data_IF_309573386764
#
_entry.id   IF_309573386764
#
_cell.length_a   1.000
_cell.length_b   1.000
_cell.length_c   1.000
_cell.angle_alpha   90.00
_cell.angle_beta   90.00
_cell.angle_gamma   90.00
#
_symmetry.space_group_name_H-M   'P 1'
#
loop_
_entity.id
_entity.type
_entity.pdbx_description
1 polymer ?
#
# COMPACT_ATOMS: atom_id res chain seq x y z
N UNK A 1 31.36 9.85 -3.39
CA UNK A 1 30.24 10.61 -3.86
C UNK A 1 30.14 11.89 -2.82
N UNK A 2 30.07 12.91 -2.74
CA UNK A 2 29.88 13.99 -1.80
C UNK A 2 28.11 13.96 -1.26
N UNK A 3 27.25 13.68 -2.07
CA UNK A 3 26.21 13.52 -1.47
C UNK A 3 25.59 12.34 -0.76
N UNK A 4 26.42 11.21 -0.57
CA UNK A 4 26.18 10.14 0.05
C UNK A 4 25.63 9.89 1.68
N UNK A 5 26.50 10.81 2.61
CA UNK A 5 26.37 10.75 3.77
C UNK A 5 24.65 11.67 3.89
N UNK A 6 24.32 12.59 2.84
CA UNK A 6 22.93 13.58 3.32
C UNK A 6 22.13 12.37 3.04
N UNK A 7 22.44 11.62 1.84
CA UNK A 7 21.12 10.58 1.46
C UNK A 7 20.98 9.30 2.47
N UNK A 8 21.89 9.30 2.55
CA UNK A 8 21.95 8.32 4.05
C UNK A 8 21.55 8.49 5.16
N UNK A 9 21.45 9.64 5.56
CA UNK A 9 20.71 10.67 6.74
C UNK A 9 19.43 10.72 6.40
N UNK A 10 18.75 10.79 5.33
CA UNK A 10 17.54 10.85 5.52
C UNK A 10 17.14 9.27 4.47
N UNK A 11 17.72 8.76 4.56
CA UNK A 11 17.20 7.30 4.69
C UNK A 11 16.51 6.58 5.89
N UNK A 12 18.26 6.70 6.83
CA UNK A 12 18.15 6.28 8.15
C UNK A 12 17.17 7.29 9.41
N UNK A 13 16.29 8.19 8.72
CA UNK A 13 15.95 9.50 9.76
C UNK A 13 14.57 9.07 8.85
N UNK A 14 13.74 9.34 7.56
CA UNK A 14 12.88 9.68 7.20
C UNK A 14 12.11 8.22 6.12
N UNK A 15 13.13 7.33 5.79
CA UNK A 15 13.41 6.30 4.94
C UNK A 15 12.98 6.47 3.58
N UNK A 16 13.24 7.84 3.10
CA UNK A 16 13.24 8.33 1.43
C UNK A 16 14.16 7.76 0.68
N UNK A 17 14.05 6.98 -0.40
CA UNK A 17 15.07 6.17 -1.33
C UNK A 17 15.00 7.52 -2.30
N UNK A 18 16.27 8.07 -2.35
CA UNK A 18 16.40 9.17 -3.18
C UNK A 18 15.91 9.24 -4.37
N UNK A 19 16.67 7.80 -5.33
CA UNK A 19 16.08 7.30 -6.63
C UNK A 19 14.78 8.03 -7.14
N UNK A 20 13.41 7.68 -6.08
CA UNK A 20 12.20 7.56 -6.09
C UNK A 20 11.92 9.39 -6.78
N UNK A 21 12.61 10.22 -5.96
CA UNK A 21 12.85 11.19 -6.21
C UNK A 21 13.27 12.04 -7.25
N UNK A 22 14.41 11.54 -7.50
CA UNK A 22 15.36 11.92 -8.67
C UNK A 22 16.54 12.43 -8.20
N UNK A 23 17.63 11.86 -8.78
CA UNK A 23 18.72 12.33 -7.75
C UNK A 23 19.35 14.03 -8.32
N UNK A 24 19.23 14.18 -9.47
CA UNK A 24 19.72 15.80 -9.49
C UNK A 24 18.54 16.53 -8.95
N UNK A 25 17.07 16.88 -8.92
CA UNK A 25 16.39 17.26 -7.71
C UNK A 25 16.82 17.09 -6.74
N UNK A 26 17.26 16.03 -6.02
CA UNK A 26 17.80 16.04 -4.65
C UNK A 26 19.37 17.47 -4.21
N UNK A 27 20.19 16.90 -5.34
CA UNK A 27 21.10 17.71 -5.27
C UNK A 27 21.18 19.13 -5.51
N UNK A 28 20.37 19.28 -6.43
CA UNK A 28 20.12 20.66 -6.37
C UNK A 28 19.81 21.24 -5.36
N UNK A 29 18.25 20.59 -4.95
CA UNK A 29 17.48 20.90 -3.40
C UNK A 29 19.06 21.27 -2.92
N UNK A 30 19.25 19.96 -2.15
CA UNK A 30 20.70 20.12 -1.11
C UNK A 30 21.55 21.49 -1.47
N UNK A 31 22.11 21.45 -2.47
CA UNK A 31 23.30 22.47 -2.46
C UNK A 31 22.64 23.84 -2.11
N UNK A 32 21.10 23.70 -2.79
CA UNK A 32 20.76 25.78 -2.79
C UNK A 32 20.30 25.25 -1.54
N UNK A 33 20.40 24.90 -0.42
CA UNK A 33 20.00 24.65 1.37
C UNK A 33 21.47 25.04 1.87
N UNK A 34 21.97 24.37 1.18
CA UNK A 34 23.35 24.62 1.78
C UNK A 34 23.83 25.96 1.20
N UNK A 35 23.90 26.89 0.45
CA UNK A 35 24.27 28.06 0.00
C UNK A 35 23.35 29.00 1.14
N UNK A 36 22.05 28.96 1.35
CA UNK A 36 20.99 29.24 2.29
C UNK A 36 21.68 29.36 4.15
N UNK A 37 22.59 28.21 4.30
CA UNK A 37 22.77 28.40 5.50
C UNK A 37 24.62 28.60 5.24
N UNK A 38 25.24 28.97 4.24
CA UNK A 38 26.49 29.41 4.45
C UNK A 38 27.78 27.98 4.40
N UNK A 39 26.97 26.97 4.38
CA UNK A 39 28.00 25.62 3.96
C UNK A 39 28.63 25.40 2.84
N UNK A 40 29.63 25.02 2.96
CA UNK A 40 30.39 24.78 1.58
C UNK A 40 30.69 23.31 0.99
N UNK A 41 30.78 22.69 2.14
CA UNK A 41 30.82 21.28 1.89
C UNK A 41 30.18 19.97 2.85
N UNK A 42 29.64 19.26 2.16
CA UNK A 42 28.42 18.23 2.59
C UNK A 42 28.74 17.66 4.07
N UNK A 43 29.59 17.32 4.12
CA UNK A 43 29.84 16.77 5.47
C UNK A 43 29.82 17.54 6.45
N UNK A 44 30.24 19.00 6.62
CA UNK A 44 29.48 20.10 7.66
C UNK A 44 28.06 19.72 7.22
N UNK A 45 27.49 20.12 6.51
CA UNK A 45 25.80 20.09 5.95
C UNK A 45 25.29 18.95 6.75
N UNK A 46 25.61 17.69 6.55
CA UNK A 46 25.16 16.78 6.97
C UNK A 46 25.24 16.78 8.67
N UNK A 47 26.37 17.29 9.47
CA UNK A 47 26.53 17.77 10.49
C UNK A 47 25.67 18.36 10.91
N UNK A 48 25.59 19.43 10.92
CA UNK A 48 24.32 20.89 10.69
C UNK A 48 22.65 19.75 10.93
N UNK A 49 22.34 19.12 9.62
CA UNK A 49 21.48 18.55 9.66
C UNK A 49 20.87 17.30 11.05
N UNK A 50 22.15 16.93 11.54
CA UNK A 50 22.53 15.86 12.88
C UNK A 50 21.77 16.61 13.98
N UNK A 51 22.52 18.16 13.89
CA UNK A 51 22.18 18.97 15.43
C UNK A 51 20.99 20.00 15.33
N UNK A 52 20.41 20.30 13.92
CA UNK A 52 19.33 21.21 13.99
C UNK A 52 18.14 20.09 13.39
N UNK A 53 17.23 20.41 14.18
CA UNK A 53 16.17 19.70 13.90
C UNK A 53 15.23 20.66 12.85
N UNK A 54 15.28 22.30 13.18
CA UNK A 54 15.24 23.32 11.42
C UNK A 54 15.74 22.90 10.59
N UNK A 55 17.08 23.00 10.29
CA UNK A 55 17.57 22.23 9.42
C UNK A 55 16.97 21.00 8.07
N UNK A 56 17.03 20.00 9.06
CA UNK A 56 16.66 19.39 8.87
C UNK A 56 15.00 19.43 8.69
N UNK A 57 14.02 19.68 8.93
CA UNK A 57 12.89 20.05 8.99
C UNK A 57 12.79 20.75 7.67
N UNK A 58 13.76 21.58 7.06
CA UNK A 58 13.53 22.51 6.21
C UNK A 58 14.16 21.67 5.05
N UNK A 59 15.11 21.08 4.74
CA UNK A 59 15.19 20.05 3.79
C UNK A 59 13.87 18.55 3.52
N UNK A 60 13.42 18.18 4.59
CA UNK A 60 12.27 17.29 4.44
C UNK A 60 10.87 18.23 3.79
N UNK A 61 10.95 19.34 4.15
CA UNK A 61 9.37 20.29 3.40
C UNK A 61 9.90 20.11 1.97
N UNK A 62 11.06 20.16 1.37
CA UNK A 62 11.45 20.53 0.16
C UNK A 62 11.52 18.80 -0.45
N UNK A 63 12.29 17.79 0.26
CA UNK A 63 12.36 16.69 -0.68
C UNK A 63 10.70 15.31 -0.16
N UNK A 64 9.60 15.72 0.24
CA UNK A 64 8.66 15.38 0.44
C UNK A 64 7.76 15.86 -0.85
N UNK A 65 7.27 15.34 -1.54
CA UNK A 65 6.13 15.29 -2.54
C UNK A 65 4.46 15.60 -2.41
N UNK A 66 4.22 16.68 -2.01
CA UNK A 66 3.14 16.79 -1.35
C UNK A 66 1.38 16.93 -2.81
N UNK A 67 1.52 15.95 -3.49
CA UNK A 67 0.55 15.50 -4.15
C UNK A 67 -0.60 15.00 -3.97
N UNK A 68 -2.02 15.57 -3.47
CA UNK A 68 -3.27 15.28 -3.20
C UNK A 68 -3.56 16.14 -3.82
N UNK A 69 -5.58 15.60 -3.67
CA UNK A 69 -6.75 16.31 -3.95
C UNK A 69 -7.68 15.80 -3.34
N UNK A 70 -9.02 16.55 -3.35
CA UNK A 70 -10.22 15.85 -2.54
C UNK A 70 -10.62 14.48 -3.71
N UNK A 71 -10.88 13.24 -2.80
CA UNK A 71 -11.98 12.52 -3.41
C UNK A 71 -10.22 11.68 -4.52
N UNK A 72 -9.43 11.91 -4.41
CA UNK A 72 -8.09 11.02 -5.25
C UNK A 72 -8.39 9.37 -5.29
N UNK A 73 -8.82 9.09 -6.54
CA UNK A 73 -9.36 7.83 -6.90
C UNK A 73 -10.08 7.29 -6.05
N UNK A 74 -11.35 8.33 -6.42
CA UNK A 74 -12.83 8.56 -5.78
C UNK A 74 -13.53 6.84 -5.43
N UNK A 75 -12.76 5.54 -6.08
CA UNK A 75 -13.68 4.60 -5.87
C UNK A 75 -13.36 3.91 -4.47
N UNK A 76 -12.06 4.14 -3.40
CA UNK A 76 -11.54 3.89 -2.07
C UNK A 76 -13.20 4.75 -1.25
N UNK A 77 -13.28 5.93 -1.28
CA UNK A 77 -14.16 6.96 -0.71
C UNK A 77 -15.70 5.88 -1.06
N UNK A 78 -15.93 5.35 -2.27
CA UNK A 78 -17.39 4.60 -2.57
C UNK A 78 -17.57 3.29 -1.87
N UNK A 79 -16.55 2.52 -1.77
CA UNK A 79 -16.36 1.46 -1.03
C UNK A 79 -16.50 1.87 0.75
N UNK A 80 -15.53 3.07 1.16
CA UNK A 80 -15.56 3.22 2.61
C UNK A 80 -17.12 3.92 3.13
N UNK A 81 -17.52 4.21 1.66
CA UNK A 81 -19.45 5.20 2.06
C UNK A 81 -19.95 3.64 2.39
N UNK A 82 -19.98 2.47 1.29
CA UNK A 82 -20.87 1.30 1.15
C UNK A 82 -20.67 0.76 2.39
N UNK A 83 -19.23 0.39 3.18
CA UNK A 83 -18.69 -0.46 4.25
C UNK A 83 -19.29 0.32 5.45
N UNK A 84 -19.39 1.55 5.62
CA UNK A 84 -19.98 2.08 7.00
C UNK A 84 -21.38 1.64 7.12
N UNK A 85 -22.18 2.45 5.85
CA UNK A 85 -23.56 1.89 5.53
C UNK A 85 -23.88 0.56 6.18
N UNK A 86 -23.22 -0.44 5.65
CA UNK A 86 -23.86 -2.04 5.48
C UNK A 86 -23.16 -2.80 6.40
N UNK A 87 -21.72 -2.57 7.11
CA UNK A 87 -20.92 -3.13 7.75
C UNK A 87 -20.90 -2.63 8.76
N UNK A 88 -20.48 -1.36 9.16
CA UNK A 88 -20.26 -0.71 10.61
C UNK A 88 -21.14 -0.24 11.20
N UNK A 89 -22.24 0.51 10.92
CA UNK A 89 -23.48 1.32 11.53
C UNK A 89 -24.41 0.24 11.77
N UNK A 90 -24.76 -1.31 11.30
CA UNK A 90 -25.89 -2.03 11.50
C UNK A 90 -24.47 -2.85 12.91
N UNK A 91 -23.61 -3.33 13.06
CA UNK A 91 -22.73 -4.17 13.63
C UNK A 91 -22.28 -3.50 14.44
N UNK A 92 -21.71 -2.22 14.81
CA UNK A 92 -20.79 -1.56 15.52
C UNK A 92 -22.16 -0.57 16.67
N UNK A 93 -22.84 -0.98 16.69
CA UNK A 93 -24.00 0.80 17.98
C UNK A 93 -23.20 0.71 18.76
N UNK A 94 -23.17 2.28 18.83
CA UNK A 94 -22.59 2.75 19.78
C UNK A 94 -20.87 2.91 20.06
N UNK A 95 -20.74 2.31 19.04
CA UNK A 95 -19.12 2.45 18.99
C UNK A 95 -18.28 3.43 18.11
N UNK A 96 -17.30 4.00 18.69
CA UNK A 96 -16.59 5.26 17.64
C UNK A 96 -15.76 4.61 16.65
N UNK A 97 -16.09 4.91 15.63
CA UNK A 97 -15.29 4.46 14.21
C UNK A 97 -13.72 5.36 14.15
N UNK A 98 -12.84 4.93 14.88
CA UNK A 98 -11.59 5.36 14.65
C UNK A 98 -10.47 5.22 13.55
N UNK A 99 -10.52 5.83 12.81
CA UNK A 99 -9.69 6.28 11.07
C UNK A 99 -8.13 6.69 11.50
N UNK A 100 -7.47 6.02 10.80
CA UNK A 100 -6.17 7.07 10.48
C UNK A 100 -5.81 7.29 9.15
N UNK A 101 -5.32 8.78 8.97
CA UNK A 101 -4.99 9.00 7.40
C UNK A 101 -3.71 9.50 7.48
N UNK A 102 -2.34 8.44 6.83
CA UNK A 102 -1.18 8.70 7.23
C UNK A 102 -0.50 8.03 5.82
N UNK A 103 0.06 8.95 4.99
CA UNK A 103 0.73 10.83 4.83
C UNK A 103 -0.76 11.37 4.77
N UNK A 104 -1.17 12.74 5.37
CA UNK A 104 -2.40 13.56 5.44
C UNK A 104 -2.00 14.64 4.23
N UNK A 105 -0.64 14.79 3.80
CA UNK A 105 -0.79 15.62 3.50
C UNK A 105 -1.01 17.21 3.94
N UNK A 106 -1.87 17.96 2.30
CA UNK A 106 -2.67 19.34 3.08
C UNK A 106 -3.95 18.89 3.38
N UNK A 107 -4.44 17.94 3.46
CA UNK A 107 -5.31 17.29 4.35
C UNK A 107 -6.70 17.00 3.61
N UNK A 108 -6.82 16.88 2.19
CA UNK A 108 -7.44 16.96 1.20
C UNK A 108 -8.11 15.00 1.35
N UNK A 109 -7.08 14.37 1.82
CA UNK A 109 -7.75 13.12 2.20
C UNK A 109 -8.47 12.79 3.37
N UNK A 110 -8.04 12.90 5.08
CA UNK A 110 -8.48 13.48 5.86
C UNK A 110 -10.10 13.66 6.11
N UNK A 111 -10.21 14.88 4.86
CA UNK A 111 -11.67 15.88 4.73
C UNK A 111 -12.87 15.18 3.86
N UNK A 112 -11.88 14.42 3.31
CA UNK A 112 -12.56 13.50 2.16
C UNK A 112 -13.39 12.56 2.82
N UNK A 113 -12.58 11.35 3.86
CA UNK A 113 -13.14 10.79 4.81
C UNK A 113 -13.81 10.95 5.84
N UNK A 114 -13.96 12.20 6.24
CA UNK A 114 -15.01 12.98 7.41
C UNK A 114 -16.23 13.26 6.14
N UNK A 115 -15.97 14.11 5.25
CA UNK A 115 -17.42 13.62 4.23
C UNK A 115 -17.80 12.72 3.70
N UNK A 116 -17.23 11.70 3.92
CA UNK A 116 -17.85 10.40 3.37
C UNK A 116 -18.73 9.56 4.73
N UNK A 117 -18.00 9.90 6.05
CA UNK A 117 -18.85 9.30 7.20
C UNK A 117 -20.17 10.13 7.29
N UNK A 118 -20.03 11.51 6.62
CA UNK A 118 -21.06 12.27 7.46
C UNK A 118 -22.47 11.53 6.06
N UNK A 119 -22.08 11.29 4.75
CA UNK A 119 -22.77 11.15 3.90
C UNK A 119 -23.40 9.58 3.82
N UNK A 120 -22.82 8.54 4.56
CA UNK A 120 -23.02 7.65 5.44
C UNK A 120 -24.08 7.73 6.28
N UNK A 121 -24.40 8.84 6.99
CA UNK A 121 -25.10 8.66 8.10
C UNK A 121 -24.74 8.56 8.97
N UNK A 122 -23.17 8.75 9.33
CA UNK A 122 -22.53 8.88 10.94
C UNK A 122 -22.69 10.27 10.80
N UNK A 123 -23.23 10.43 12.44
CA UNK A 123 -22.94 11.80 13.46
C UNK A 123 -21.50 12.49 13.95
N UNK A 124 -20.85 13.30 13.81
CA UNK A 124 -19.82 13.78 14.53
C UNK A 124 -19.10 13.31 15.72
N UNK A 125 -20.18 12.74 16.72
CA UNK A 125 -19.21 11.89 17.87
C UNK A 125 -19.25 10.30 17.37
N UNK A 126 -19.53 9.48 16.66
CA UNK A 126 -19.53 8.13 16.30
C UNK A 126 -18.08 8.00 15.42
N UNK A 127 -17.44 9.13 15.50
CA UNK A 127 -15.63 8.57 14.38
C UNK A 127 -15.47 9.42 14.85
N UNK A 128 -13.75 9.26 15.01
CA UNK A 128 -12.56 10.12 15.09
C UNK A 128 -11.66 9.71 14.34
N UNK A 129 -10.89 10.49 13.53
CA UNK A 129 -10.06 11.11 12.43
C UNK A 129 -8.60 11.79 12.88
N UNK A 130 -7.76 11.01 12.99
CA UNK A 130 -6.58 11.36 13.21
C UNK A 130 -5.63 11.63 11.79
N UNK A 131 -5.11 12.42 11.58
CA UNK A 131 -4.40 12.63 10.22
C UNK A 131 -2.95 12.75 10.54
N UNK A 132 -1.81 11.95 9.46
CA UNK A 132 -0.62 12.67 10.48
C UNK A 132 0.84 12.93 9.08
N UNK A 133 1.08 13.61 9.28
CA UNK A 133 2.24 13.88 8.40
C UNK A 133 3.54 14.71 8.68
N UNK A 134 4.57 14.49 8.27
CA UNK A 134 5.71 14.74 8.39
C UNK A 134 5.88 15.80 8.15
N UNK A 135 5.66 16.90 7.63
CA UNK A 135 5.56 18.40 6.61
C UNK A 135 4.98 18.85 7.48
N UNK A 136 5.20 19.90 8.34
CA UNK A 136 4.51 21.01 8.85
C UNK A 136 4.17 21.81 8.52
N UNK A 137 4.59 22.08 6.88
CA UNK A 137 3.58 23.59 6.27
C UNK A 137 2.98 22.74 5.79
N UNK A 138 2.69 21.47 4.95
CA UNK A 138 1.42 20.59 5.40
C UNK A 138 0.39 20.32 6.19
N UNK A 139 0.79 20.50 7.44
CA UNK A 139 -0.13 20.16 8.49
C UNK A 139 -0.57 21.89 8.90
N UNK A 140 0.22 22.82 8.34
CA UNK A 140 -0.09 24.36 8.62
C UNK A 140 -1.25 24.34 7.26
N UNK A 141 -1.10 24.03 6.59
CA UNK A 141 -2.04 24.20 5.35
C UNK A 141 -3.07 23.61 5.22
N UNK A 142 -3.34 22.41 5.71
CA UNK A 142 -4.35 21.68 5.93
C UNK A 142 -5.06 22.08 7.02
N UNK A 143 -4.51 22.88 7.95
CA UNK A 143 -5.52 23.63 9.25
C UNK A 143 -6.39 24.82 9.04
N UNK A 144 -5.37 25.57 7.50
CA UNK A 144 -6.27 26.33 7.22
C UNK A 144 -7.60 26.44 6.34
N UNK A 145 -7.21 25.15 5.74
CA UNK A 145 -8.55 24.76 5.03
C UNK A 145 -8.79 25.37 3.43
N UNK A 146 -7.94 26.13 2.81
CA UNK A 146 -8.31 26.89 2.22
C UNK A 146 -7.32 26.57 0.69
N UNK A 147 -8.31 26.23 -0.07
CA UNK A 147 -7.86 25.21 -1.28
C UNK A 147 -7.63 25.84 -2.95
N UNK A 148 -6.79 25.41 -3.27
CA UNK A 148 -6.90 25.98 -5.08
C UNK A 148 -8.32 24.84 -5.84
N UNK A 149 -8.32 26.03 -7.35
CA UNK A 149 -8.95 24.99 -8.04
C UNK A 149 -8.48 23.16 -8.40
N UNK A 150 -7.29 23.33 -8.19
CA UNK A 150 -6.28 21.81 -8.21
C UNK A 150 -6.58 21.19 -7.24
N UNK A 151 -6.63 21.28 -5.84
CA UNK A 151 -7.04 20.57 -5.16
C UNK A 151 -8.95 19.91 -4.97
N UNK A 152 -9.45 20.51 -6.21
CA UNK A 152 -10.81 20.04 -6.35
C UNK A 152 -10.74 19.71 -7.55
N UNK A 153 -10.15 18.69 -8.39
CA UNK A 153 -10.02 18.22 -9.30
C UNK A 153 -10.64 16.91 -9.70
N UNK A 154 -11.11 16.14 -7.88
CA UNK A 154 -11.83 14.54 -7.73
C UNK A 154 -12.56 15.08 -8.82
N UNK A 155 -13.34 13.65 -9.61
CA UNK A 155 -14.45 13.57 -10.07
C UNK A 155 -15.43 12.53 -9.54
N UNK A 156 -16.75 12.38 -9.68
CA UNK A 156 -17.69 11.61 -9.34
C UNK A 156 -18.54 11.89 -7.77
N UNK A 157 -17.87 13.13 -7.02
CA UNK A 157 -18.65 13.25 -5.58
C UNK A 157 -19.15 14.62 -6.00
N UNK A 158 -20.47 14.82 -6.06
CA UNK A 158 -20.53 16.43 -5.41
C UNK A 158 -20.42 17.48 -4.41
N UNK A 159 -19.26 17.56 -4.25
CA UNK A 159 -18.75 17.79 -2.41
C UNK A 159 -18.87 19.31 -2.33
N UNK A 160 -18.21 20.04 -3.54
CA UNK A 160 -17.68 21.15 -3.41
C UNK A 160 -18.52 22.40 -3.14
N UNK A 161 -20.11 21.96 -4.01
CA UNK A 161 -21.07 23.38 -3.61
C UNK A 161 -21.69 23.02 -2.11
N UNK A 162 -21.77 22.09 -1.42
CA UNK A 162 -22.06 21.38 -0.30
C UNK A 162 -21.22 22.10 1.38
N UNK A 163 -19.81 21.95 0.99
CA UNK A 163 -18.21 21.88 1.86
C UNK A 163 -17.57 23.07 1.70
N UNK A 164 -17.94 23.88 0.51
CA UNK A 164 -16.87 24.90 0.21
C UNK A 164 -17.46 26.26 -0.20
N UNK A 165 -17.10 26.99 0.84
CA UNK A 165 -17.45 28.69 0.26
C UNK A 165 -16.03 29.04 -0.71
N UNK A 166 -16.39 29.61 -2.04
CA UNK A 166 -15.47 30.56 -2.74
C UNK A 166 -15.06 31.61 -2.05
N UNK A 167 -13.67 31.70 -1.89
CA UNK A 167 -12.95 33.13 -1.42
C UNK A 167 -12.59 34.03 -1.94
N UNK A 168 -11.99 34.67 -2.05
CA UNK A 168 -10.53 35.52 -2.87
C UNK A 168 -9.69 34.51 -2.97
N UNK A 169 -9.02 34.22 -2.07
CA UNK A 169 -7.59 33.34 -1.81
C UNK A 169 -8.39 31.68 -2.57
N UNK A 170 -9.24 31.31 -2.59
CA UNK A 170 -9.63 30.02 -3.26
C UNK A 170 -10.60 29.58 -2.74
N UNK A 171 -10.89 28.39 -2.39
CA UNK A 171 -12.19 27.79 -1.45
C UNK A 171 -12.01 27.33 -0.38
N UNK A 172 -12.79 27.61 0.42
CA UNK A 172 -12.71 27.47 2.33
C UNK A 172 -13.71 26.56 2.54
N UNK A 173 -12.65 25.42 3.27
CA UNK A 173 -13.56 24.38 3.77
C UNK A 173 -14.55 24.48 4.84
N UNK A 174 -15.77 24.42 5.08
CA UNK A 174 -16.63 24.14 5.82
C UNK A 174 -16.07 24.21 7.46
N UNK A 175 -16.12 24.98 8.45
CA UNK A 175 -15.83 24.83 9.77
C UNK A 175 -16.46 23.76 10.38
N UNK A 176 -17.65 22.96 10.34
CA UNK A 176 -17.65 21.27 10.88
C UNK A 176 -17.40 20.47 9.94
N UNK A 177 -17.05 20.32 8.82
CA UNK A 177 -15.83 19.33 8.48
C UNK A 177 -14.45 19.53 9.37
N UNK A 178 -13.87 20.66 9.12
CA UNK A 178 -12.13 20.92 9.64
C UNK A 178 -12.33 20.79 10.79
N UNK A 179 -13.66 20.78 11.95
CA UNK A 179 -13.21 20.34 13.24
C UNK A 179 -13.54 18.70 13.57
N UNK A 180 -13.60 17.91 12.66
CA UNK A 180 -13.56 16.55 12.99
C UNK A 180 -12.55 15.94 12.04
N UNK A 181 -11.01 16.83 11.86
CA UNK A 181 -9.97 15.93 11.82
C UNK A 181 -9.05 16.74 13.00
N UNK A 182 -8.61 15.58 13.66
CA UNK A 182 -7.05 15.41 14.39
C UNK A 182 -5.71 15.59 13.54
N UNK A 183 -5.11 16.74 13.05
CA UNK A 183 -3.90 16.35 12.85
C UNK A 183 -2.65 16.47 13.81
N UNK A 184 -1.61 15.76 13.77
CA UNK A 184 -0.50 15.45 14.33
C UNK A 184 0.52 15.15 13.59
N UNK A 185 1.78 16.12 13.61
CA UNK A 185 2.75 15.88 13.15
C UNK A 185 3.77 14.89 13.92
N UNK A 186 4.53 13.84 12.96
CA UNK A 186 4.75 12.66 13.48
C UNK A 186 5.74 11.87 12.18
N UNK A 187 6.80 11.01 12.79
CA UNK A 187 7.38 10.32 11.37
C UNK A 187 6.83 8.80 11.73
N UNK A 188 6.13 8.22 10.69
CA UNK A 188 5.50 6.88 10.44
C UNK A 188 7.08 5.71 10.96
N UNK A 189 8.00 6.22 11.26
CA UNK A 189 9.10 5.20 11.26
C UNK A 189 9.71 5.17 12.61
N UNK A 190 8.83 6.60 13.52
CA UNK A 190 9.45 6.35 14.95
C UNK A 190 8.96 4.82 15.70
N UNK A 191 9.62 4.63 16.33
CA UNK A 191 9.42 3.09 17.32
C UNK A 191 7.76 3.76 17.84
N UNK A 192 7.75 4.78 18.36
CA UNK A 192 6.59 4.69 19.59
C UNK A 192 5.43 5.72 18.63
N UNK A 193 5.56 5.30 17.41
CA UNK A 193 4.76 6.25 16.48
C UNK A 193 3.25 5.92 17.11
N UNK A 194 2.39 6.49 17.69
CA UNK A 194 0.75 6.42 18.37
C UNK A 194 0.78 5.33 18.72
N UNK A 195 1.83 4.95 19.69
CA UNK A 195 1.95 4.06 20.93
C UNK A 195 0.77 3.96 21.52
N UNK A 196 0.47 5.26 22.57
CA UNK A 196 -0.26 5.97 23.11
C UNK A 196 -2.07 5.63 22.67
N UNK A 197 -2.10 5.43 21.62
CA UNK A 197 -3.29 5.64 21.05
C UNK A 197 -4.35 3.94 20.51
N UNK A 198 -5.21 4.53 20.95
CA UNK A 198 -6.36 3.37 20.92
C UNK A 198 -6.29 2.86 19.51
N UNK A 199 -6.56 1.41 18.91
CA UNK A 199 -6.47 0.56 18.38
C UNK A 199 -7.16 1.09 16.99
N UNK A 200 -7.01 1.71 15.43
CA UNK A 200 -8.05 1.53 15.21
C UNK A 200 -8.47 0.92 13.66
N UNK A 201 -9.99 1.09 13.51
CA UNK A 201 -10.50 0.25 12.63
C UNK A 201 -10.15 0.28 11.13
N UNK A 202 -9.99 1.75 10.91
CA UNK A 202 -9.34 2.17 9.39
C UNK A 202 -8.21 2.42 9.42
N UNK A 203 -7.53 2.66 7.99
CA UNK A 203 -6.05 2.77 8.06
C UNK A 203 -6.17 3.44 6.46
N UNK A 204 -5.82 4.59 5.86
CA UNK A 204 -5.56 5.33 5.16
C UNK A 204 -3.98 5.54 4.99
N UNK A 205 -3.18 4.55 4.55
CA UNK A 205 -2.01 4.71 3.61
C UNK A 205 -1.65 4.72 2.96
N UNK A 206 -1.25 5.51 1.84
CA UNK A 206 -1.91 5.75 0.41
C UNK A 206 -0.97 6.89 -0.21
N UNK A 207 -0.20 6.17 -1.46
CA UNK A 207 0.81 6.82 -2.11
C UNK A 207 2.16 7.52 -0.90
N UNK A 208 2.94 6.76 -0.28
CA UNK A 208 4.13 6.70 0.60
C UNK A 208 4.67 6.22 0.33
N UNK A 209 4.82 4.68 0.27
CA UNK A 209 5.68 3.32 0.29
C UNK A 209 6.15 3.79 -0.99
N UNK A 210 5.81 3.73 -1.93
CA UNK A 210 6.43 4.20 -3.16
C UNK A 210 7.91 5.12 -3.42
N UNK A 211 7.69 5.91 -2.62
CA UNK A 211 8.85 6.69 -2.17
C UNK A 211 10.11 6.38 -1.20
N UNK A 212 10.01 4.92 -0.55
CA UNK A 212 10.73 4.72 0.44
C UNK A 212 11.47 3.51 0.22
N UNK A 213 12.81 3.40 1.05
CA UNK A 213 13.77 2.08 0.68
C UNK A 213 12.85 0.86 1.31
N UNK A 214 13.25 -0.24 1.10
CA UNK A 214 12.71 -1.58 1.49
C UNK A 214 12.50 -1.42 2.81
N UNK A 215 13.34 -1.55 3.50
CA UNK A 215 13.63 -1.40 5.49
C UNK A 215 12.57 -0.12 5.69
N UNK A 216 12.92 0.44 5.10
CA UNK A 216 11.12 1.88 5.93
C UNK A 216 10.01 1.84 5.49
N UNK A 217 10.05 0.80 4.24
CA UNK A 217 8.33 -0.16 4.01
C UNK A 217 7.99 -1.20 5.41
N UNK A 218 9.31 -1.95 5.61
CA UNK A 218 8.69 -2.82 6.36
C UNK A 218 8.61 -2.14 8.03
N UNK A 219 9.57 -1.30 8.27
CA UNK A 219 9.27 -1.01 9.59
C UNK A 219 7.71 -0.02 9.69
N UNK A 220 7.49 0.58 8.78
CA UNK A 220 6.13 0.96 8.62
C UNK A 220 4.99 0.00 8.66
N UNK A 221 4.97 -0.83 7.99
CA UNK A 221 4.34 -2.17 7.87
C UNK A 221 4.06 -2.68 9.54
N UNK A 222 5.10 -2.47 9.71
CA UNK A 222 4.96 -3.42 11.44
C UNK A 222 4.62 -2.57 12.30
N UNK A 223 4.80 -0.60 12.11
CA UNK A 223 3.81 -0.09 13.12
C UNK A 223 2.40 0.04 12.51
N UNK A 224 2.14 0.09 10.88
CA UNK A 224 0.57 0.48 11.28
C UNK A 224 -0.03 -1.27 11.41
N UNK A 225 0.54 -2.38 11.83
CA UNK A 225 0.30 -3.66 12.08
C UNK A 225 -0.39 -3.80 13.47
N UNK A 226 0.46 -2.70 13.77
CA UNK A 226 0.44 -2.77 15.85
C UNK A 226 -0.91 -2.25 15.88
N UNK A 227 -1.12 -0.85 15.41
CA UNK A 227 -1.74 -0.23 15.41
C UNK A 227 -3.29 -0.14 15.23
N UNK A 228 -3.65 -1.05 14.27
CA UNK A 228 -4.57 -1.63 13.29
C UNK A 228 -5.03 -2.34 13.89
N UNK A 229 -6.81 -2.75 14.62
CA UNK A 229 -7.62 -3.68 14.77
C UNK A 229 -7.12 -5.06 14.57
N UNK A 230 -7.71 -6.03 14.63
CA UNK A 230 -7.50 -7.58 14.15
C UNK A 230 -8.37 -7.54 12.41
N UNK A 231 -9.58 -6.87 12.60
CA UNK A 231 -10.92 -6.72 11.59
C UNK A 231 -10.55 -5.89 10.86
N UNK A 232 -9.24 -4.62 10.95
CA UNK A 232 -9.51 -3.56 10.69
C UNK A 232 -9.53 -3.66 9.26
N UNK A 233 -10.04 -2.18 8.25
CA UNK A 233 -9.28 -2.29 6.68
C UNK A 233 -8.76 -1.16 6.66
N UNK A 234 -7.43 -1.71 5.38
CA UNK A 234 -5.85 -0.59 4.81
C UNK A 234 -6.77 -0.27 3.70
N UNK A 235 -6.55 0.87 3.62
CA UNK A 235 -7.18 1.55 2.21
C UNK A 235 -5.38 2.04 1.96
N UNK A 236 -4.44 1.87 0.55
CA UNK A 236 -3.27 1.96 0.26
C UNK A 236 -3.40 2.40 -1.45
N UNK A 237 -2.15 2.71 -1.89
CA UNK A 237 -2.00 3.57 -3.20
C UNK A 237 -2.59 2.37 -4.25
N UNK A 238 -2.95 2.33 -5.72
CA UNK A 238 -2.72 2.08 -6.44
C UNK A 238 -1.67 0.70 -6.89
N UNK A 239 -0.56 1.17 -6.55
CA UNK A 239 0.96 0.62 -6.92
C UNK A 239 1.22 -0.44 -5.48
N UNK A 240 0.86 0.35 -4.53
CA UNK A 240 1.25 -0.07 -2.85
C UNK A 240 0.47 -1.32 -2.66
N UNK A 241 -0.76 -2.27 -3.08
CA UNK A 241 -1.15 -3.29 -2.62
C UNK A 241 -0.13 -4.23 -2.50
N UNK A 242 0.87 -4.71 -3.68
CA UNK A 242 1.53 -5.38 -3.73
C UNK A 242 2.33 -5.82 -1.69
N UNK A 243 2.71 -4.66 -1.76
CA UNK A 243 3.86 -4.56 -0.43
C UNK A 243 2.68 -5.21 0.70
N UNK A 244 1.85 -4.88 1.01
CA UNK A 244 0.48 -5.47 2.02
C UNK A 244 0.71 -6.67 2.02
N UNK A 245 0.40 -7.61 0.64
CA UNK A 245 0.17 -8.71 0.44
C UNK A 245 1.40 -9.61 1.06
N UNK A 246 2.69 -9.36 0.80
CA UNK A 246 3.73 -9.47 1.50
C UNK A 246 3.83 -10.06 3.21
N UNK A 247 3.30 -9.07 3.82
CA UNK A 247 2.54 -8.64 5.42
C UNK A 247 1.46 -9.37 5.59
N UNK A 248 0.91 -10.16 4.67
CA UNK A 248 -0.21 -11.33 5.12
C UNK A 248 -1.85 -10.41 5.22
N UNK A 249 -1.63 -9.26 4.50
CA UNK A 249 -3.11 -8.46 4.34
C UNK A 249 -3.16 -9.44 2.61
N UNK A 250 -4.98 -9.55 2.88
CA UNK A 250 -5.57 -10.15 1.44
C UNK A 250 -6.58 -8.63 0.75
N UNK A 251 -6.50 -8.82 -0.27
CA UNK A 251 -7.49 -7.73 -0.81
C UNK A 251 -8.73 -7.52 -0.67
N UNK A 252 -9.67 -6.42 -0.37
CA UNK A 252 -11.10 -6.73 -0.25
C UNK A 252 -11.94 -6.80 -1.75
N UNK A 253 -12.49 -8.24 -2.36
CA UNK A 253 -13.68 -8.16 -3.76
C UNK A 253 -14.40 -6.49 -3.84
N UNK A 254 -13.51 -5.48 -4.03
CA UNK A 254 -14.22 -4.71 -4.47
C UNK A 254 -13.13 -3.84 -5.62
N UNK A 255 -13.95 -3.51 -6.77
CA UNK A 255 -13.50 -2.89 -7.74
C UNK A 255 -12.28 -1.52 -6.91
N UNK A 256 -10.92 -1.38 -7.55
CA UNK A 256 -10.39 0.34 -7.37
C UNK A 256 -10.20 0.64 -6.36
N UNK A 257 -11.20 -0.72 -5.29
CA UNK A 257 -11.33 0.35 -3.73
C UNK A 257 -9.94 0.13 -3.11
N UNK A 258 -8.67 -0.38 -3.69
CA UNK A 258 -7.57 -0.92 -3.25
C UNK A 258 -7.04 -0.93 -1.39
N UNK A 259 -8.00 -1.26 -1.36
CA UNK A 259 -8.80 -1.90 0.26
C UNK A 259 -7.90 -3.25 0.47
N UNK A 260 -7.49 -3.49 1.40
CA UNK A 260 -7.40 -4.76 1.82
C UNK A 260 -7.59 -4.99 3.24
N UNK A 261 -7.73 -6.12 3.79
CA UNK A 261 -7.79 -7.06 5.35
C UNK A 261 -6.92 -7.92 5.78
N UNK A 262 -6.24 -7.69 7.05
CA UNK A 262 -5.29 -8.46 7.91
C UNK A 262 -5.93 -10.07 7.36
N UNK A 263 -4.72 -10.60 7.16
CA UNK A 263 -5.35 -12.37 7.10
C UNK A 263 -5.48 -12.89 8.34
N UNK A 264 -6.22 -13.33 8.56
CA UNK A 264 -6.24 -13.91 10.36
C UNK A 264 -5.25 -15.53 9.97
N UNK A 265 -4.42 -15.30 10.62
CA UNK A 265 -3.48 -17.10 10.96
C UNK A 265 -3.84 -16.67 11.97
N UNK A 266 -4.89 -18.13 12.51
CA UNK A 266 -5.66 -18.49 13.48
C UNK A 266 -3.68 -19.34 13.78
N UNK A 267 -3.17 -18.54 14.36
CA UNK A 267 -1.92 -19.10 15.44
C UNK A 267 -2.45 -19.51 16.86
N UNK A 268 -3.25 -20.80 16.94
CA UNK A 268 -3.72 -21.67 18.20
C UNK A 268 -2.25 -21.18 18.92
N UNK A 269 -1.66 -20.30 19.48
CA UNK A 269 -1.32 -20.29 20.35
C UNK A 269 -2.10 -20.71 21.97
N UNK A 270 -1.56 -21.97 21.72
CA UNK A 270 -1.92 -22.31 23.43
C UNK A 270 -1.02 -21.07 24.48
N UNK A 271 -1.81 -21.04 25.44
CA UNK A 271 -0.85 -20.31 26.22
C UNK A 271 0.06 -21.86 27.06
N UNK A 272 1.25 -21.00 26.92
CA UNK A 272 2.33 -21.73 27.67
C UNK A 272 2.19 -21.34 28.88
N UNK A 273 1.55 -22.57 29.41
CA UNK A 273 1.44 -22.80 31.16
C UNK A 273 2.96 -23.10 31.01
N UNK A 274 3.68 -22.11 31.89
CA UNK A 274 4.85 -22.33 32.41
C UNK A 274 4.38 -23.53 34.30
N UNK A 275 4.34 -24.33 34.30
CA UNK A 275 4.10 -25.13 35.36
C UNK A 275 5.08 -24.99 36.12
N UNK A 276 4.37 -23.65 37.20
CA UNK A 276 5.04 -23.45 38.64
C UNK A 276 3.75 -24.43 39.44
N UNK A 277 4.21 -25.32 40.57
CA UNK A 277 3.96 -25.77 41.29
C UNK A 277 2.54 -25.09 42.27
N UNK A 278 1.37 -25.81 42.12
CA UNK A 278 0.53 -25.83 43.60
C UNK A 278 0.19 -26.50 43.06
N UNK A 279 0.40 -27.90 44.08
CA UNK A 279 -0.74 -28.95 44.79
C UNK A 279 -1.49 -28.32 45.63
N UNK A 280 -2.99 -29.42 45.62
CA UNK A 280 -4.13 -29.62 46.30
C UNK A 280 -4.83 -28.85 45.61
N UNK A 281 -6.71 -30.09 46.19
CA UNK A 281 -7.64 -29.85 46.26
C UNK A 281 -8.50 -29.59 45.10
N UNK A 282 -9.03 -30.43 44.04
CA UNK A 282 -10.58 -31.32 44.86
C UNK A 282 -10.78 -32.67 44.34
N UNK A 283 -10.83 -33.89 45.08
CA UNK A 283 -11.73 -34.88 44.64
C UNK A 283 -12.65 -34.53 45.06
N UNK A 284 -13.71 -35.79 44.16
CA UNK A 284 -15.21 -35.86 44.10
C UNK A 284 -16.04 -34.95 43.04
N UNK A 285 -16.13 -35.60 41.88
CA UNK A 285 -17.59 -36.75 41.47
C UNK A 285 -17.35 -37.38 40.39
N UNK A 286 -17.43 -38.62 40.47
CA UNK A 286 -17.46 -39.73 39.63
C UNK A 286 -19.07 -40.24 39.70
N UNK A 287 -19.80 -40.43 38.60
CA UNK A 287 -20.91 -41.02 38.25
C UNK A 287 -21.42 -41.00 36.90
N UNK A 288 -21.38 -42.10 36.51
CA UNK A 288 -21.93 -42.90 35.56
C UNK A 288 -23.03 -42.82 34.40
N UNK A 289 -22.41 -43.07 33.42
CA UNK A 289 -23.39 -43.81 32.51
C UNK A 289 -22.95 -44.57 31.17
N UNK A 290 -22.39 -45.56 31.13
CA UNK A 290 -22.62 -46.58 30.14
C UNK A 290 -22.61 -46.82 28.32
N UNK A 291 -22.22 -47.23 27.90
CA UNK A 291 -22.05 -48.54 26.66
C UNK A 291 -23.19 -47.48 25.30
N UNK A 292 -22.60 -47.63 24.35
CA UNK A 292 -23.00 -48.38 23.21
C UNK A 292 -21.30 -48.36 21.77
N UNK A 293 -21.14 -49.54 22.01
CA UNK A 293 -20.10 -49.94 20.68
C UNK A 293 -21.17 -49.96 19.64
N UNK A 294 -20.00 -49.30 18.96
CA UNK A 294 -20.03 -49.53 17.04
C UNK A 294 -19.25 -49.23 16.38
N UNK A 295 -18.65 -50.86 15.51
CA UNK A 295 -17.43 -51.41 14.94
C UNK A 295 -17.19 -50.74 13.76
N UNK A 296 -15.81 -50.54 13.89
CA UNK A 296 -14.86 -49.93 12.75
C UNK A 296 -15.25 -50.84 11.40
N UNK A 297 -14.57 -49.91 10.64
CA UNK A 297 -13.29 -50.93 9.57
C UNK A 297 -12.38 -50.16 9.27
N UNK A 298 -11.26 -51.37 9.14
CA UNK A 298 -9.72 -50.43 9.12
C UNK A 298 -9.65 -49.76 7.81
N UNK A 299 -9.08 -48.50 7.18
CA UNK A 299 -8.56 -48.80 6.09
C UNK A 299 -6.71 -47.60 7.11
N UNK A 300 -5.81 -48.54 5.85
CA UNK A 300 -4.85 -48.59 6.51
C UNK A 300 -4.29 -46.82 5.97
N UNK A 301 -3.41 -46.43 6.85
CA UNK A 301 -2.69 -45.27 6.40
C UNK A 301 -1.56 -45.65 5.99
N UNK A 302 -1.24 -45.41 4.41
CA UNK A 302 -0.13 -45.80 4.06
C UNK A 302 1.14 -44.10 4.01
N UNK A 303 1.93 -43.92 5.16
CA UNK A 303 2.32 -42.60 5.27
C UNK A 303 3.05 -42.72 4.07
N UNK A 304 3.20 -41.68 3.23
CA UNK A 304 3.86 -41.45 2.17
C UNK A 304 4.83 -40.24 2.53
N UNK A 305 6.44 -40.51 2.88
CA UNK A 305 7.53 -39.40 3.14
C UNK A 305 7.21 -38.87 1.62
N UNK A 306 7.23 -37.71 1.74
CA UNK A 306 7.08 -37.15 0.31
C UNK A 306 8.22 -36.07 0.57
N UNK A 307 9.58 -36.57 0.11
CA UNK A 307 10.80 -35.96 -0.59
C UNK A 307 10.10 -34.75 -0.85
N UNK A 308 10.85 -33.66 -0.69
CA UNK A 308 10.25 -32.07 -1.78
C UNK A 308 10.96 -32.85 -3.30
N UNK A 309 10.18 -33.06 -4.06
CA UNK A 309 10.71 -32.83 -5.45
C UNK A 309 11.29 -31.57 -5.64
N UNK A 310 12.48 -31.31 -6.03
CA UNK A 310 12.80 -30.25 -7.05
C UNK A 310 11.52 -29.85 -8.38
N UNK A 311 11.17 -28.75 -7.99
CA UNK A 311 10.26 -28.50 -8.96
C UNK A 311 11.08 -27.97 -9.96
N UNK A 312 11.17 -28.60 -11.49
CA UNK A 312 11.41 -27.50 -12.62
C UNK A 312 11.08 -26.59 -12.35
N UNK A 313 11.60 -25.29 -12.82
CA UNK A 313 11.71 -23.47 -13.04
C UNK A 313 10.17 -23.63 -14.33
N UNK A 314 9.79 -24.65 -15.22
CA UNK A 314 8.72 -24.74 -16.12
C UNK A 314 7.84 -25.01 -15.65
N UNK A 315 7.53 -25.71 -14.55
CA UNK A 315 6.27 -26.46 -13.38
C UNK A 315 6.26 -25.37 -12.42
N UNK A 316 6.80 -24.42 -11.80
CA UNK A 316 6.39 -23.06 -11.53
C UNK A 316 6.00 -22.05 -11.97
N UNK A 317 5.98 -21.70 -13.18
CA UNK A 317 5.20 -21.00 -14.24
C UNK A 317 4.27 -21.38 -14.57
N UNK A 318 4.10 -22.92 -14.94
CA UNK A 318 2.62 -23.36 -15.11
C UNK A 318 2.01 -23.13 -13.76
N UNK A 319 2.43 -23.45 -12.77
CA UNK A 319 1.44 -23.10 -11.13
C UNK A 319 0.91 -22.01 -11.29
N UNK A 320 1.69 -20.99 -11.52
CA UNK A 320 1.39 -19.55 -11.30
C UNK A 320 0.31 -19.08 -12.71
N UNK A 321 0.74 -19.71 -13.92
CA UNK A 321 -0.54 -19.53 -14.48
C UNK A 321 -1.84 -20.24 -14.54
N UNK A 322 -1.93 -21.37 -13.76
CA UNK A 322 -3.09 -21.87 -13.21
C UNK A 322 -3.62 -21.16 -12.49
N UNK A 323 -2.64 -20.37 -11.39
CA UNK A 323 -3.71 -19.77 -10.19
C UNK A 323 -3.89 -18.70 -10.60
N UNK A 324 -3.25 -17.75 -11.15
CA UNK A 324 -4.35 -16.35 -12.46
C UNK A 324 -5.08 -16.64 -12.94
N UNK A 325 -5.23 -17.47 -13.73
CA UNK A 325 -6.23 -17.74 -14.43
C UNK A 325 -7.53 -18.26 -13.23
N UNK A 326 -7.06 -18.83 -12.44
CA UNK A 326 -8.13 -19.48 -11.25
C UNK A 326 -8.57 -17.72 -10.52
N UNK A 327 -8.02 -17.12 -10.47
CA UNK A 327 -8.19 -15.94 -10.01
C UNK A 327 -7.70 -15.66 -8.60
N UNK A 328 -6.75 -16.89 -8.07
CA UNK A 328 -5.95 -16.83 -6.97
C UNK A 328 -4.59 -16.21 -7.20
N UNK A 329 -5.19 -14.65 -7.38
CA UNK A 329 -4.00 -13.93 -7.63
C UNK A 329 -2.81 -13.39 -6.98
N UNK A 330 -3.42 -13.43 -5.62
CA UNK A 330 -1.90 -13.46 -4.25
C UNK A 330 -1.13 -14.76 -4.13
N UNK A 331 -1.82 -15.64 -4.34
CA UNK A 331 -0.59 -16.84 -4.18
C UNK A 331 0.05 -16.99 -5.30
N UNK A 332 -0.74 -16.98 -6.81
CA UNK A 332 0.14 -16.29 -7.84
C UNK A 332 1.26 -15.44 -7.61
N UNK A 333 0.77 -14.33 -7.52
CA UNK A 333 2.03 -12.83 -6.62
C UNK A 333 3.04 -13.50 -6.07
N UNK A 334 2.57 -14.28 -4.84
CA UNK A 334 3.69 -14.53 -4.23
C UNK A 334 4.65 -15.82 -4.82
N UNK A 335 4.24 -16.58 -5.65
CA UNK A 335 4.91 -17.51 -6.33
C UNK A 335 5.36 -17.25 -7.27
N UNK A 336 5.28 -16.46 -8.09
CA UNK A 336 5.74 -15.52 -9.19
C UNK A 336 6.90 -14.52 -8.63
N UNK A 337 6.78 -13.87 -7.60
CA UNK A 337 8.24 -13.17 -6.96
C UNK A 337 9.03 -14.08 -7.02
N UNK A 338 8.86 -15.00 -5.19
CA UNK A 338 10.35 -15.72 -6.03
C UNK A 338 10.88 -16.13 -7.04
N UNK A 339 9.90 -16.60 -7.80
CA UNK A 339 10.32 -17.10 -9.23
C UNK A 339 11.41 -16.13 -9.66
N UNK A 340 11.15 -15.10 -9.61
CA UNK A 340 11.88 -13.72 -10.58
C UNK A 340 12.94 -13.44 -9.76
N UNK A 341 12.83 -13.55 -8.67
CA UNK A 341 14.13 -13.27 -7.43
C UNK A 341 15.36 -14.26 -7.88
N UNK A 342 14.97 -15.66 -8.11
CA UNK A 342 15.81 -16.87 -8.52
C UNK A 342 16.14 -16.87 -9.56
N UNK A 343 15.30 -16.29 -10.56
CA UNK A 343 15.63 -16.51 -12.19
C UNK A 343 15.00 -15.19 -12.51
N UNK A 344 16.07 -14.19 -12.49
CA UNK A 344 16.44 -12.67 -12.81
C UNK A 344 16.27 -12.48 -14.15
N UNK A 345 16.94 -13.45 -15.25
CA UNK A 345 16.90 -13.33 -16.27
C UNK A 345 16.20 -14.12 -17.39
N UNK A 346 14.74 -14.61 -16.60
CA UNK A 346 13.92 -15.61 -17.25
C UNK A 346 12.51 -14.10 -17.71
N UNK A 347 12.24 -14.15 -19.45
CA UNK A 347 11.18 -12.78 -19.72
C UNK A 347 9.90 -13.47 -19.19
N UNK A 348 9.83 -14.89 -19.55
CA UNK A 348 8.72 -15.21 -18.93
C UNK A 348 7.89 -15.13 -17.49
N UNK A 349 9.15 -15.06 -16.37
CA UNK A 349 8.46 -14.87 -15.04
C UNK A 349 8.19 -13.30 -14.94
N UNK A 350 8.78 -12.57 -15.31
CA UNK A 350 9.04 -11.03 -15.81
C UNK A 350 7.48 -10.86 -16.18
N UNK A 351 7.20 -11.28 -17.62
CA UNK A 351 5.60 -11.28 -18.00
C UNK A 351 4.32 -11.82 -17.52
N UNK A 352 4.53 -12.83 -16.73
CA UNK A 352 3.53 -13.40 -15.33
C UNK A 352 3.34 -12.49 -14.78
N UNK A 353 4.70 -11.62 -14.10
CA UNK A 353 4.57 -11.26 -12.70
C UNK A 353 3.49 -9.81 -13.15
N UNK A 354 4.12 -9.24 -14.22
CA UNK A 354 3.38 -8.30 -14.75
C UNK A 354 1.85 -8.50 -15.25
N UNK A 355 1.55 -9.52 -15.44
CA UNK A 355 0.25 -9.65 -15.77
C UNK A 355 -0.70 -9.86 -14.53
N UNK A 356 -0.42 -10.62 -13.54
CA UNK A 356 -0.77 -10.68 -12.56
C UNK A 356 -0.96 -9.09 -11.46
N UNK A 357 -0.13 -8.30 -11.72
CA UNK A 357 -0.16 -6.89 -11.20
C UNK A 357 -1.15 -6.29 -12.11
N UNK A 358 -0.98 -6.32 -13.29
CA UNK A 358 -2.24 -5.60 -14.48
C UNK A 358 -3.60 -6.13 -13.65
N UNK A 359 -3.79 -7.39 -13.54
CA UNK A 359 -5.17 -7.75 -12.89
C UNK A 359 -5.25 -7.96 -11.53
N UNK A 360 -4.04 -6.72 -10.80
CA UNK A 360 -4.47 -6.63 -9.42
C UNK A 360 -4.30 -4.57 -9.41
N UNK A 361 -4.70 -4.05 -10.65
CA UNK A 361 -5.11 -2.80 -11.00
C UNK A 361 -3.81 -2.23 -10.40
N UNK A 362 -2.69 -2.66 -10.58
CA UNK A 362 -1.26 -2.37 -10.39
C UNK A 362 -0.35 -1.68 -11.71
N UNK A 363 -1.41 -1.17 -12.27
CA UNK A 363 -0.85 -0.58 -13.36
C UNK A 363 0.44 -0.24 -13.83
N UNK A 364 1.39 1.01 -13.14
CA UNK A 364 2.67 1.01 -12.72
C UNK A 364 3.84 -0.01 -13.23
N UNK A 365 3.33 -1.09 -11.51
CA UNK A 365 4.17 -2.43 -11.08
C UNK A 365 3.94 -3.05 -12.75
N UNK A 366 2.88 -3.43 -13.35
CA UNK A 366 2.56 -4.25 -14.70
C UNK A 366 3.66 -3.81 -15.74
N UNK A 367 3.32 -2.28 -15.58
CA UNK A 367 4.19 -1.50 -16.93
C UNK A 367 5.81 -1.82 -16.72
N UNK A 368 6.55 -1.88 -15.73
CA UNK A 368 7.63 -1.85 -15.29
C UNK A 368 7.91 -3.25 -15.41
N UNK A 369 7.45 -4.36 -15.14
CA UNK A 369 7.62 -5.79 -15.58
C UNK A 369 7.32 -6.32 -16.77
N UNK A 370 6.57 -5.75 -17.61
CA UNK A 370 6.25 -6.07 -19.21
C UNK A 370 7.54 -5.47 -19.38
N UNK A 371 8.09 -3.84 -19.40
CA UNK A 371 9.59 -3.83 -19.82
C UNK A 371 9.72 -4.23 -19.91
N UNK A 372 10.73 -4.91 -18.71
CA UNK A 372 11.84 -5.92 -18.18
C UNK A 372 11.81 -7.49 -19.09
N UNK A 373 10.48 -7.68 -19.07
CA UNK A 373 10.25 -8.79 -19.67
C UNK A 373 11.07 -8.47 -21.73
N UNK A 374 10.18 -7.45 -21.87
CA UNK A 374 10.77 -7.02 -23.39
C UNK A 374 12.33 -6.13 -23.54
N UNK A 375 12.58 -5.95 -22.51
CA UNK A 375 14.29 -5.97 -21.88
C UNK A 375 15.22 -7.12 -22.17
N UNK A 376 14.80 -8.26 -21.60
CA UNK A 376 15.24 -9.78 -21.73
C UNK A 376 15.19 -10.29 -23.06
N UNK A 377 14.20 -10.32 -23.47
CA UNK A 377 13.87 -10.65 -24.66
C UNK A 377 12.88 -9.58 -25.59
N UNK A 378 13.55 -9.15 -26.69
CA UNK A 378 13.22 -7.49 -27.41
C UNK A 378 11.66 -8.25 -28.57
N UNK A 379 11.61 -9.62 -28.30
CA UNK A 379 10.71 -10.01 -29.45
C UNK A 379 9.41 -10.72 -28.80
N UNK A 380 9.47 -11.01 -27.14
CA UNK A 380 8.59 -11.37 -26.25
C UNK A 380 7.34 -10.58 -26.99
N UNK A 381 6.47 -10.96 -28.35
CA UNK A 381 5.05 -10.96 -28.65
C UNK A 381 3.94 -10.36 -27.32
N UNK A 382 3.74 -11.29 -26.53
CA UNK A 382 3.34 -11.32 -25.47
C UNK A 382 2.96 -10.16 -24.62
N UNK A 383 4.02 -9.88 -24.11
CA UNK A 383 4.60 -8.75 -23.09
C UNK A 383 4.29 -7.25 -24.14
N UNK A 384 4.23 -7.31 -25.49
CA UNK A 384 4.43 -6.21 -26.22
C UNK A 384 2.74 -5.84 -26.53
N UNK A 385 2.16 -7.00 -26.83
CA UNK A 385 0.37 -6.74 -26.16
C UNK A 385 0.05 -6.13 -25.87
N UNK A 386 0.31 -6.57 -24.29
CA UNK A 386 -0.49 -6.01 -23.06
C UNK A 386 0.74 -4.83 -22.65
N UNK A 387 1.62 -4.39 -23.04
CA UNK A 387 2.01 -3.21 -22.74
C UNK A 387 1.09 -2.15 -23.88
N UNK A 388 0.55 -2.58 -25.11
CA UNK A 388 0.07 -1.54 -25.81
C UNK A 388 -1.47 -1.41 -25.19
N UNK A 389 -2.14 -2.71 -25.01
CA UNK A 389 -3.48 -2.76 -23.86
C UNK A 389 -3.06 -2.09 -22.65
N UNK A 390 -2.12 -1.99 -21.98
CA UNK A 390 -2.03 -1.29 -20.30
C UNK A 390 -1.80 0.27 -20.90
N UNK A 391 -0.98 0.97 -21.76
CA UNK A 391 -1.16 2.08 -22.42
C UNK A 391 -2.61 2.63 -23.05
N UNK A 392 -3.12 1.85 -23.29
CA UNK A 392 -4.62 2.44 -23.93
C UNK A 392 -5.59 2.32 -23.18
N UNK A 393 -5.34 1.46 -22.18
CA UNK A 393 -6.98 1.41 -21.00
C UNK A 393 -5.78 2.68 -20.04
N UNK A 394 -5.07 3.50 -19.74
CA UNK A 394 -4.10 4.22 -18.98
C UNK A 394 -4.57 5.54 -20.43
N UNK A 395 -4.87 5.55 -21.25
CA UNK A 395 -4.79 7.06 -21.59
C UNK A 395 -3.85 7.58 -23.02
N UNK A 396 -2.64 6.52 -23.20
CA UNK A 396 -1.63 7.08 -23.25
C UNK A 396 -1.59 6.25 -24.55
N UNK A 397 -2.05 6.85 -25.39
CA UNK A 397 -2.39 6.75 -27.30
C UNK A 397 -1.14 6.30 -27.87
N UNK A 398 0.00 7.36 -27.87
CA UNK A 398 0.58 7.40 -28.65
C UNK A 398 2.04 6.18 -28.39
N UNK A 399 1.64 6.17 -26.81
CA UNK A 399 2.80 4.88 -26.77
C UNK A 399 2.20 3.55 -27.13
N UNK A 400 0.75 3.29 -26.76
CA UNK A 400 0.22 2.01 -27.14
C UNK A 400 0.44 1.52 -28.81
N UNK A 401 0.07 3.14 -29.58
CA UNK A 401 0.39 2.68 -30.87
C UNK A 401 2.02 2.12 -31.30
N UNK A 402 2.88 3.09 -30.52
CA UNK A 402 4.18 2.54 -30.74
C UNK A 402 4.25 0.83 -30.36
N UNK A 403 3.64 0.50 -29.47
CA UNK A 403 4.29 -1.41 -28.81
C UNK A 403 3.27 -1.86 -29.65
N UNK A 404 2.01 -1.50 -30.25
CA UNK A 404 1.18 -1.88 -31.35
C UNK A 404 1.53 -2.48 -32.52
N UNK A 405 1.93 -1.10 -32.64
CA UNK A 405 3.12 -1.52 -34.45
C UNK A 405 4.61 -2.22 -33.92
N UNK A 406 5.39 -2.45 -33.06
CA UNK A 406 6.28 -2.98 -33.17
C UNK A 406 5.69 -4.56 -32.93
N UNK A 407 4.67 -5.34 -32.14
CA UNK A 407 4.28 -6.25 -31.92
C UNK A 407 3.75 -6.76 -33.17
N UNK A 408 2.87 -6.19 -34.05
CA UNK A 408 2.87 -6.44 -35.45
C UNK A 408 3.85 -6.84 -36.37
N UNK A 409 5.17 -5.99 -36.15
CA UNK A 409 6.18 -6.20 -36.86
C UNK A 409 7.37 -7.64 -36.57
N UNK A 410 6.80 -7.82 -35.46
CA UNK A 410 7.60 -9.08 -35.30
C UNK A 410 6.32 -10.50 -35.41
N UNK A 411 5.29 -10.39 -35.75
CA UNK A 411 4.44 -11.21 -35.72
C UNK A 411 4.39 -11.57 -37.46
N UNK A 412 4.46 -10.46 -38.32
CA UNK A 412 5.16 -10.80 -39.36
C UNK A 412 5.83 -11.54 -40.02
N UNK A 413 7.29 -11.18 -39.18
CA UNK A 413 8.31 -11.94 -39.21
C UNK A 413 8.76 -13.61 -38.82
N UNK A 414 7.71 -13.31 -37.95
CA UNK A 414 7.24 -14.86 -37.43
C UNK A 414 6.33 -15.73 -38.72
N UNK A 415 5.43 -15.37 -39.46
CA UNK A 415 4.65 -15.74 -40.19
C UNK A 415 5.64 -16.18 -41.90
N UNK A 416 6.47 -15.23 -41.84
CA UNK A 416 7.29 -15.34 -43.06
C UNK A 416 8.37 -16.73 -42.98
N UNK A 417 8.91 -16.98 -41.58
CA UNK A 417 10.20 -18.23 -41.31
C UNK A 417 9.11 -19.31 -41.28
N UNK A 418 7.97 -19.86 -40.82
CA UNK A 418 7.31 -20.76 -40.99
C UNK A 418 6.79 -20.95 -42.60
N UNK A 419 6.74 -19.89 -43.83
CA UNK A 419 6.45 -20.31 -45.03
C UNK A 419 7.84 -20.38 -46.02
N UNK A 420 8.73 -20.86 -45.19
CA UNK A 420 10.25 -20.95 -45.88
C UNK A 420 11.01 -22.17 -45.39
N UNK A 421 10.18 -22.97 -44.59
CA UNK A 421 10.71 -24.37 -44.43
C UNK A 421 9.32 -24.99 -45.11
#
# INVERSE_FOLDING_TARGET
>A
MPFCTVEKFLEETIGLEIGSIGKSFFERTTASLMEQSGIKDMESYSELLRNSSEDLERLVEKVVVPETWFFRDVEPFIFLQQYVERDWIPSHRGKILRVLSVPCSTGEEPYSIAMTFLQAGLWPDQFYIDAVDISKKGLEYAKKAIYGKSALRGKGVNYQNRYFQKTERGYKLDAQITSLVHFHHDNLLHPTFLAEHTPYHIIFCRNLLIYLTREARMKILDNLNSIITSNGLLFTGHSELPFFFQYGYTRINHSRSFACKKKYEHRDREPVVTKKEHKEVYKIVQANHTDQKILHPHHKVFERTETPLKQTSESTLATVRALANQGALEKAFSICKTYIQEHNTNPEGYYLFGLINNALDCFSAAEEYFLKSIYLDPHYYEALVQLSLLYEQTGRTTKSSLFKERAKRIHRTGKNTIKRR
#
